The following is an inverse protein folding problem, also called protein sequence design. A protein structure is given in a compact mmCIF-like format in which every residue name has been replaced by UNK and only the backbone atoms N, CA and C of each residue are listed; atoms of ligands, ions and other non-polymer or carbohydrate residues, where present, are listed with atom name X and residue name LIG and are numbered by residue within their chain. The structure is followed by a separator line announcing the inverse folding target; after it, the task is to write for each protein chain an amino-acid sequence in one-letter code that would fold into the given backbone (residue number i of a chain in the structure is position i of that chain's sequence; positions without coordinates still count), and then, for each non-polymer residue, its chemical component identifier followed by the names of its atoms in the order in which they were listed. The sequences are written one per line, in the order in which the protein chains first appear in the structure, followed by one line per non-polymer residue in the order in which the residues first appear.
data_IF_728288635631
#
_entry.id   IF_728288635631
#
_cell.length_a   1.000
_cell.length_b   1.000
_cell.length_c   1.000
_cell.angle_alpha   90.00
_cell.angle_beta   90.00
_cell.angle_gamma   90.00
#
_symmetry.space_group_name_H-M   'P 1'
#
loop_
_entity.id
_entity.type
_entity.pdbx_description
1 polymer ?
#
# COMPACT_ATOMS: atom_id res chain seq x y z
N UNK A 1 -0.57 8.75 56.04
CA UNK A 1 -0.97 8.58 54.34
C UNK A 1 -0.75 9.97 54.03
N UNK A 2 0.81 10.15 53.58
CA UNK A 2 0.83 11.35 52.83
C UNK A 2 -0.03 11.88 51.69
N UNK A 3 -0.78 12.88 51.15
CA UNK A 3 -1.44 13.15 50.21
C UNK A 3 -0.20 13.65 48.87
N UNK A 4 0.04 13.40 47.61
CA UNK A 4 1.17 13.40 46.86
C UNK A 4 1.11 14.61 46.14
N UNK A 5 0.37 15.14 46.57
CA UNK A 5 0.04 16.95 46.03
C UNK A 5 0.50 17.09 44.57
N UNK A 6 0.33 16.42 43.89
CA UNK A 6 0.37 16.27 42.39
C UNK A 6 -0.82 16.50 41.79
N UNK A 7 -1.22 17.23 41.56
CA UNK A 7 -2.72 17.75 40.55
C UNK A 7 -2.31 16.07 39.42
N UNK A 8 -3.07 15.17 39.05
CA UNK A 8 -3.07 14.38 38.14
C UNK A 8 -3.99 15.28 36.77
N UNK A 9 -3.42 15.24 35.87
CA UNK A 9 -3.65 16.21 34.61
C UNK A 9 -5.02 15.82 33.87
N UNK A 10 -6.38 16.16 33.84
CA UNK A 10 -7.21 15.69 33.94
C UNK A 10 -8.03 15.24 32.55
N UNK A 11 -6.40 15.20 31.96
CA UNK A 11 -6.37 14.54 30.00
C UNK A 11 -5.44 13.39 30.00
N UNK A 12 -4.61 13.67 29.96
CA UNK A 12 -3.27 12.58 29.76
C UNK A 12 -3.91 11.09 29.68
N UNK A 13 -4.91 10.68 30.03
CA UNK A 13 -4.99 9.78 30.39
C UNK A 13 -6.80 9.03 29.54
N UNK A 14 -7.09 10.14 29.28
CA UNK A 14 -8.23 10.14 28.47
C UNK A 14 -8.26 9.33 26.83
N UNK A 15 -7.00 9.80 26.48
CA UNK A 15 -6.80 9.35 25.32
C UNK A 15 -5.40 9.24 25.12
N UNK A 16 -4.91 7.64 25.32
CA UNK A 16 -3.92 7.44 24.85
C UNK A 16 -3.22 7.54 23.49
N UNK A 17 -2.22 8.67 23.58
CA UNK A 17 -1.36 8.99 22.52
C UNK A 17 -0.28 8.36 22.25
N UNK A 18 0.64 8.18 20.94
CA UNK A 18 2.21 7.52 20.76
C UNK A 18 2.35 8.33 19.22
N UNK A 19 3.73 8.95 19.44
CA UNK A 19 4.16 9.63 18.79
C UNK A 19 4.26 9.19 16.53
N UNK A 20 4.07 10.05 15.87
CA UNK A 20 3.85 9.40 14.78
C UNK A 20 5.34 8.84 13.97
N UNK A 21 6.21 8.87 14.94
CA UNK A 21 6.98 7.80 14.09
C UNK A 21 7.14 6.33 14.87
N UNK A 22 6.74 5.85 15.99
CA UNK A 22 6.19 4.60 16.77
C UNK A 22 5.36 4.49 15.96
N UNK A 23 4.50 5.07 15.60
CA UNK A 23 3.05 4.36 15.30
C UNK A 23 3.39 3.62 13.41
N UNK A 24 4.12 4.60 12.80
CA UNK A 24 4.86 4.64 11.58
C UNK A 24 5.39 3.05 11.82
N UNK A 25 6.89 3.28 12.81
CA UNK A 25 7.74 2.14 12.86
C UNK A 25 6.78 0.86 13.75
N UNK A 26 6.09 0.80 13.89
CA UNK A 26 4.96 -0.27 14.31
C UNK A 26 4.47 -0.53 12.99
N UNK A 27 3.78 0.15 12.91
CA UNK A 27 3.05 -0.30 11.42
C UNK A 27 3.73 -0.66 10.32
N UNK A 28 4.93 -0.54 10.09
CA UNK A 28 5.73 -0.67 8.92
C UNK A 28 6.55 -2.14 9.46
N UNK A 29 7.20 -1.72 10.80
CA UNK A 29 7.77 -3.69 11.39
C UNK A 29 6.43 -4.72 11.00
N UNK A 30 5.17 -4.24 11.27
CA UNK A 30 3.87 -5.34 11.47
C UNK A 30 4.43 -5.88 9.91
N UNK A 31 3.52 -4.74 8.87
CA UNK A 31 3.64 -5.54 7.61
C UNK A 31 4.57 -6.05 6.87
N UNK A 32 5.69 -5.53 7.51
CA UNK A 32 7.22 -5.96 6.64
C UNK A 32 7.00 -7.48 7.01
N UNK A 33 7.24 -7.72 8.71
CA UNK A 33 7.44 -9.27 9.18
C UNK A 33 5.46 -10.05 8.00
N UNK A 34 5.09 -9.48 8.41
CA UNK A 34 3.59 -10.10 7.31
C UNK A 34 4.42 -10.48 6.26
N UNK A 35 4.98 -9.42 4.79
CA UNK A 35 4.86 -9.40 4.01
C UNK A 35 6.22 -11.21 3.95
N UNK A 36 7.33 -11.03 4.79
CA UNK A 36 8.17 -11.90 5.11
C UNK A 36 7.47 -13.86 4.98
N UNK A 37 6.52 -13.21 5.93
CA UNK A 37 5.84 -14.48 6.29
C UNK A 37 5.28 -15.58 4.98
N UNK A 38 4.05 -14.15 4.68
CA UNK A 38 3.84 -14.33 3.52
C UNK A 38 4.26 -14.91 2.11
N UNK A 39 5.19 -14.65 2.07
CA UNK A 39 5.90 -14.69 0.98
C UNK A 39 6.94 -15.94 1.22
N UNK A 40 7.52 -16.41 2.54
CA UNK A 40 7.84 -17.68 2.49
C UNK A 40 6.62 -18.68 2.52
N UNK A 41 5.44 -18.75 2.79
CA UNK A 41 4.41 -19.63 2.76
C UNK A 41 3.67 -19.90 0.83
N UNK A 42 3.97 -18.68 0.62
CA UNK A 42 3.80 -18.97 -0.77
C UNK A 42 4.68 -19.78 -1.66
N UNK A 43 6.24 -19.49 -1.22
CA UNK A 43 7.48 -20.21 -1.73
C UNK A 43 7.21 -21.76 -1.71
N UNK A 44 6.43 -22.03 -0.38
CA UNK A 44 6.29 -23.49 0.45
C UNK A 44 5.06 -24.16 -0.67
N UNK A 45 4.18 -23.40 -0.34
CA UNK A 45 2.79 -23.48 -1.64
C UNK A 45 2.62 -23.82 -2.71
N UNK A 46 3.32 -22.63 -3.22
CA UNK A 46 3.18 -22.31 -4.91
C UNK A 46 4.82 -22.20 -5.31
N UNK A 47 5.37 -23.69 -5.15
CA UNK A 47 7.19 -23.58 -5.42
C UNK A 47 7.85 -23.19 -6.96
N UNK A 48 7.00 -23.21 -8.00
CA UNK A 48 6.90 -22.37 -9.49
C UNK A 48 5.30 -21.51 -9.02
N UNK A 49 5.95 -20.71 -10.19
CA UNK A 49 4.90 -19.60 -10.84
C UNK A 49 4.01 -20.49 -11.88
N UNK A 50 2.72 -19.66 -12.22
CA UNK A 50 1.58 -20.33 -12.96
C UNK A 50 2.09 -20.00 -13.91
N UNK A 51 2.43 -20.96 -14.89
CA UNK A 51 2.83 -20.71 -16.23
C UNK A 51 2.77 -22.40 -17.12
N UNK A 52 2.64 -22.12 -18.24
CA UNK A 52 2.19 -23.65 -19.33
C UNK A 52 2.84 -23.14 -21.00
N UNK A 53 3.88 -21.96 -20.93
CA UNK A 53 4.50 -21.87 -22.28
C UNK A 53 5.03 -20.60 -22.21
N UNK A 54 6.85 -21.03 -23.01
CA UNK A 54 7.60 -20.15 -23.01
C UNK A 54 6.92 -18.52 -23.24
N UNK A 55 6.34 -18.19 -23.95
CA UNK A 55 5.28 -16.81 -24.32
C UNK A 55 4.86 -16.03 -23.01
N UNK A 56 4.45 -17.25 -21.91
CA UNK A 56 3.88 -16.52 -20.51
C UNK A 56 4.99 -16.16 -19.54
N UNK A 57 5.91 -16.79 -19.98
CA UNK A 57 6.99 -16.79 -18.79
C UNK A 57 7.73 -15.39 -19.12
N UNK A 58 7.89 -14.88 -20.53
CA UNK A 58 8.57 -13.97 -20.91
C UNK A 58 7.32 -12.64 -20.58
N UNK A 59 6.33 -13.03 -21.05
CA UNK A 59 5.21 -11.90 -20.47
C UNK A 59 5.25 -11.67 -19.71
N UNK A 60 5.57 -12.55 -18.52
CA UNK A 60 5.36 -12.30 -17.12
C UNK A 60 6.33 -11.45 -16.27
N UNK A 61 7.71 -11.99 -16.87
CA UNK A 61 9.19 -11.09 -16.60
C UNK A 61 9.28 -9.95 -17.38
N UNK A 62 8.39 -9.38 -17.96
CA UNK A 62 7.63 -7.88 -19.03
C UNK A 62 7.06 -7.21 -17.83
N UNK A 63 5.93 -7.47 -16.92
CA UNK A 63 5.04 -7.18 -16.42
C UNK A 63 6.08 -7.29 -15.05
N UNK A 64 6.81 -8.19 -14.49
CA UNK A 64 7.60 -8.07 -13.42
C UNK A 64 8.36 -6.36 -13.04
N UNK A 65 9.11 -5.74 -14.03
CA UNK A 65 9.45 -4.37 -14.35
C UNK A 65 8.92 -3.87 -13.64
N UNK A 66 7.51 -3.72 -13.69
CA UNK A 66 6.62 -2.79 -13.97
C UNK A 66 6.18 -2.93 -12.11
N UNK A 67 5.27 -4.05 -11.94
CA UNK A 67 4.82 -4.59 -10.76
C UNK A 67 5.59 -4.20 -9.47
N UNK A 68 7.30 -4.54 -9.61
CA UNK A 68 7.93 -4.26 -8.76
C UNK A 68 8.07 -2.69 -8.08
N UNK A 69 8.56 -1.65 -8.89
CA UNK A 69 8.11 -0.37 -8.64
C UNK A 69 6.84 0.03 -7.75
N UNK A 70 5.52 -0.51 -8.59
CA UNK A 70 4.39 -0.17 -8.25
C UNK A 70 4.04 -1.08 -6.56
N UNK A 71 4.79 -2.45 -6.35
CA UNK A 71 4.49 -2.67 -5.10
C UNK A 71 5.05 -1.87 -4.02
N UNK A 72 6.59 -1.07 -4.52
CA UNK A 72 7.27 -0.48 -3.32
C UNK A 72 6.02 0.65 -3.18
N UNK A 73 6.03 1.11 -4.00
CA UNK A 73 4.81 2.82 -3.96
C UNK A 73 3.83 2.38 -3.57
N UNK A 74 3.59 1.42 -3.27
CA UNK A 74 1.96 0.84 -2.76
C UNK A 74 2.63 0.78 -1.08
N UNK A 75 3.63 -0.04 -0.56
CA UNK A 75 4.16 -0.03 0.74
C UNK A 75 4.55 1.55 1.28
N UNK A 76 4.75 2.56 0.34
CA UNK A 76 5.32 3.54 0.87
C UNK A 76 3.90 4.47 1.20
N UNK A 77 3.18 3.82 0.41
CA UNK A 77 1.72 4.75 0.70
C UNK A 77 0.71 3.71 1.64
N UNK A 78 0.99 2.95 1.82
CA UNK A 78 0.45 1.91 3.55
C UNK A 78 1.17 2.68 5.04
N UNK A 79 2.73 3.09 4.58
CA UNK A 79 3.07 3.41 5.62
C UNK A 79 3.34 5.11 5.89
N UNK A 80 2.80 5.79 4.65
CA UNK A 80 2.46 7.25 5.06
C UNK A 80 1.77 7.78 5.65
N UNK A 81 -0.02 6.59 5.82
CA UNK A 81 -0.75 6.87 5.93
C UNK A 81 -0.87 6.34 7.43
N UNK A 82 0.35 5.64 8.25
CA UNK A 82 0.57 5.71 9.30
C UNK A 82 0.57 7.15 10.49
N UNK A 83 1.69 8.05 9.33
CA UNK A 83 2.38 9.24 9.71
C UNK A 83 0.26 10.22 9.66
N UNK A 84 -0.43 9.97 8.64
CA UNK A 84 -1.31 10.62 9.30
C UNK A 84 -2.44 9.75 10.05
N UNK A 85 -2.62 8.94 10.49
CA UNK A 85 -3.15 8.55 12.05
C UNK A 85 -2.33 9.55 13.04
N UNK A 86 -0.82 9.20 12.86
CA UNK A 86 0.27 9.30 14.14
C UNK A 86 -0.31 11.02 14.58
N UNK A 87 -0.38 11.67 13.34
CA UNK A 87 -0.19 13.29 13.25
C UNK A 87 -1.59 14.10 13.87
N UNK A 88 -3.05 13.01 13.81
CA UNK A 88 -4.43 13.44 14.02
C UNK A 88 -4.87 13.64 12.61
N UNK A 89 -4.01 13.51 11.31
CA UNK A 89 -4.26 14.34 10.18
C UNK A 89 -5.35 14.39 9.26
N UNK A 90 -5.84 13.18 9.68
CA UNK A 90 -7.46 12.70 8.87
C UNK A 90 -8.55 13.70 9.45
N UNK A 91 -8.31 14.85 10.42
CA UNK A 91 -8.90 15.63 10.97
C UNK A 91 -8.53 17.10 10.28
N UNK A 92 -7.97 17.27 9.93
CA UNK A 92 -7.45 18.75 9.33
C UNK A 92 -8.11 19.26 8.21
N UNK A 93 -8.17 18.54 7.13
CA UNK A 93 -8.84 19.09 6.64
C UNK A 93 -9.95 18.41 5.30
N UNK A 94 -11.52 18.13 5.94
CA UNK A 94 -11.86 16.90 5.44
C UNK A 94 -13.11 17.77 4.81
N UNK A 95 -12.45 18.25 3.51
CA UNK A 95 -12.58 17.92 1.95
C UNK A 95 -12.00 17.35 1.42
N UNK A 96 -12.39 16.75 -0.22
CA UNK A 96 -11.84 16.24 -1.27
C UNK A 96 -12.66 17.03 -2.51
N UNK A 97 -11.86 17.25 -4.06
CA UNK A 97 -10.43 17.09 -3.67
C UNK A 97 -9.36 18.36 -2.82
N UNK A 98 -9.75 19.07 -2.94
CA UNK A 98 -9.11 20.25 -2.08
C UNK A 98 -8.71 20.21 -1.04
N UNK A 99 -8.04 20.94 -0.33
CA UNK A 99 -8.10 20.83 1.54
C UNK A 99 -8.47 22.50 1.70
N UNK A 100 -9.76 22.18 2.34
CA UNK A 100 -10.49 23.27 2.55
C UNK A 100 -10.80 24.38 1.06
N UNK A 101 -10.16 25.32 1.33
CA UNK A 101 -10.40 26.44 -0.08
C UNK A 101 -9.63 26.35 -0.91
N UNK A 102 -7.91 25.88 -0.68
CA UNK A 102 -6.84 25.73 -1.52
C UNK A 102 -6.85 24.18 -1.77
N UNK A 103 -5.87 23.88 -2.96
CA UNK A 103 -5.52 22.74 -3.27
C UNK A 103 -4.01 22.31 -2.57
N UNK A 104 -3.37 23.24 -2.31
CA UNK A 104 -2.16 22.68 -1.15
C UNK A 104 -2.29 24.27 -0.05
N UNK A 105 -2.42 23.90 0.91
CA UNK A 105 -2.24 24.60 1.92
C UNK A 105 -1.34 25.24 2.64
N UNK A 106 -1.35 26.75 2.64
CA UNK A 106 -0.23 27.45 2.97
C UNK A 106 0.62 27.35 4.56
N UNK A 107 0.57 26.37 5.16
CA UNK A 107 1.05 26.30 6.19
C UNK A 107 2.04 24.70 6.52
N UNK A 108 1.83 24.13 4.74
CA UNK A 108 3.09 23.06 4.37
C UNK A 108 4.36 23.21 4.46
N UNK A 109 4.80 24.42 4.78
CA UNK A 109 6.51 24.31 5.59
C UNK A 109 6.36 25.23 6.99
N UNK A 110 5.62 25.65 7.34
CA UNK A 110 5.69 26.12 8.77
C UNK A 110 6.49 25.79 10.00
N UNK A 111 7.01 24.17 9.74
CA UNK A 111 7.86 23.72 11.04
C UNK A 111 9.12 23.98 10.25
N UNK A 112 10.05 24.12 11.46
CA UNK A 112 11.23 23.92 11.51
C UNK A 112 12.27 22.99 12.33
N UNK A 113 13.40 22.65 11.87
CA UNK A 113 13.69 22.28 10.45
C UNK A 113 13.07 22.11 9.35
N UNK A 114 12.77 22.41 8.42
CA UNK A 114 11.89 21.87 7.35
C UNK A 114 11.71 20.36 7.41
N UNK A 115 12.63 19.86 7.74
CA UNK A 115 11.91 17.74 7.19
C UNK A 115 11.27 17.84 8.13
N UNK A 116 10.62 18.41 9.23
CA UNK A 116 10.16 18.27 10.36
C UNK A 116 8.56 18.14 9.54
N UNK A 117 8.44 19.24 8.68
CA UNK A 117 6.69 19.20 8.05
C UNK A 117 6.53 17.59 7.26
N UNK A 118 7.58 17.32 6.74
CA UNK A 118 7.31 15.40 6.04
C UNK A 118 6.81 14.72 6.82
N UNK A 119 6.79 15.05 8.31
CA UNK A 119 6.39 13.67 9.34
C UNK A 119 5.60 14.21 10.32
N UNK A 120 5.64 15.49 10.70
CA UNK A 120 5.50 16.29 12.13
C UNK A 120 3.76 17.30 11.39
N UNK A 121 4.06 17.69 10.19
CA UNK A 121 3.75 18.73 10.10
C UNK A 121 2.09 18.17 8.89
N UNK A 122 0.83 18.42 10.08
CA UNK A 122 -0.80 17.76 9.58
C UNK A 122 -0.71 18.25 8.26
N UNK A 123 -0.84 19.42 8.01
CA UNK A 123 -1.36 19.70 6.73
C UNK A 123 -0.58 19.22 5.54
N UNK A 124 0.68 18.92 5.57
CA UNK A 124 1.83 18.06 4.60
C UNK A 124 1.47 16.80 4.54
N UNK A 125 1.72 15.87 5.99
CA UNK A 125 1.66 14.46 5.60
C UNK A 125 0.14 14.14 5.35
N UNK A 126 -0.59 14.76 5.42
CA UNK A 126 -1.90 15.21 4.51
C UNK A 126 -2.11 14.85 3.08
N UNK A 127 -0.97 16.19 2.93
CA UNK A 127 -1.06 16.61 0.89
C UNK A 127 -0.55 15.36 0.55
N UNK A 128 0.34 14.76 1.03
CA UNK A 128 1.67 13.88 0.70
C UNK A 128 1.04 12.66 0.66
N UNK A 129 0.03 12.18 1.85
CA UNK A 129 -1.12 11.07 1.92
C UNK A 129 -2.02 10.66 0.32
N UNK A 130 -2.47 11.92 0.08
CA UNK A 130 -3.59 12.09 -0.79
C UNK A 130 -2.76 11.81 -2.39
N UNK A 131 -1.56 12.54 -2.51
CA UNK A 131 -0.90 12.47 -3.61
C UNK A 131 -0.39 10.88 -3.90
N UNK A 132 -0.20 10.27 -2.91
CA UNK A 132 0.65 9.03 -2.86
C UNK A 132 -0.73 8.29 -3.19
N UNK A 133 -1.83 8.14 -2.55
CA UNK A 133 -2.99 7.56 -2.76
C UNK A 133 -2.69 7.83 -4.31
N UNK A 134 -3.55 8.82 -5.15
CA UNK A 134 -3.89 8.87 -6.29
C UNK A 134 -2.63 8.12 -7.00
N UNK A 135 -1.26 8.63 -6.98
CA UNK A 135 -0.49 8.06 -7.86
C UNK A 135 -0.06 6.80 -7.70
N UNK A 136 -0.51 6.24 -6.58
CA UNK A 136 -0.78 4.58 -6.62
C UNK A 136 -1.92 4.13 -7.37
N UNK A 137 -3.19 4.48 -7.36
CA UNK A 137 -4.17 4.27 -8.25
C UNK A 137 -3.86 4.44 -9.90
N UNK A 138 -3.63 5.52 -9.76
CA UNK A 138 -2.69 5.33 -11.64
C UNK A 138 -2.20 4.96 -11.81
N UNK A 139 -1.03 4.67 -10.61
CA UNK A 139 0.02 3.37 -11.35
C UNK A 139 -0.12 2.07 -11.00
N UNK A 140 -1.34 1.84 -10.61
CA UNK A 140 -1.85 0.51 -10.62
C UNK A 140 -2.68 0.12 -11.85
N UNK A 141 -3.43 1.54 -11.74
CA UNK A 141 -4.34 1.18 -13.53
C UNK A 141 -3.47 1.28 -14.32
N UNK A 142 -1.89 2.10 -14.78
CA UNK A 142 -1.31 1.62 -15.72
C UNK A 142 -0.70 0.54 -15.94
N UNK A 143 -0.23 0.18 -14.77
CA UNK A 143 -0.03 -1.59 -14.68
C UNK A 143 -0.96 -2.32 -14.90
N UNK A 144 -2.28 -2.65 -15.00
CA UNK A 144 -3.48 -3.48 -15.70
C UNK A 144 -3.16 -2.91 -16.72
N UNK A 145 -3.50 -1.63 -17.36
CA UNK A 145 -3.73 -1.57 -18.79
C UNK A 145 -2.61 -2.25 -19.55
N UNK A 146 -1.44 -1.97 -18.96
CA UNK A 146 -0.21 -2.71 -19.74
C UNK A 146 -0.45 -4.21 -19.80
N UNK A 147 -0.46 -5.00 -18.90
CA UNK A 147 -0.53 -6.13 -18.47
C UNK A 147 -1.80 -6.85 -19.81
N UNK A 148 -3.06 -5.82 -19.97
CA UNK A 148 -4.00 -6.37 -21.02
C UNK A 148 -3.04 -6.58 -22.75
N UNK A 149 -2.04 -5.98 -23.12
CA UNK A 149 -1.63 -6.28 -24.34
C UNK A 149 -0.46 -7.13 -24.29
N UNK A 150 -0.22 -7.77 -22.93
CA UNK A 150 0.91 -8.99 -23.08
C UNK A 150 0.24 -10.55 -22.56
N UNK A 151 0.53 -11.30 -23.52
CA UNK A 151 0.35 -12.79 -23.34
C UNK A 151 0.71 -13.08 -21.89
N UNK A 152 0.09 -13.49 -21.00
CA UNK A 152 0.44 -14.40 -19.75
C UNK A 152 -0.82 -15.37 -18.85
N UNK A 153 -0.29 -16.28 -18.00
CA UNK A 153 -1.55 -16.91 -17.43
C UNK A 153 -2.50 -15.89 -17.34
N UNK A 154 -4.01 -16.83 -17.10
CA UNK A 154 -5.20 -15.74 -17.03
C UNK A 154 -5.53 -15.95 -15.37
N UNK A 155 -4.91 -16.11 -14.47
CA UNK A 155 -4.56 -16.12 -13.12
C UNK A 155 -3.74 -15.01 -12.90
N UNK A 156 -2.62 -14.94 -13.36
CA UNK A 156 -1.96 -13.17 -12.81
C UNK A 156 -2.91 -12.30 -13.85
N UNK A 157 -3.52 -12.18 -15.10
CA UNK A 157 -4.08 -10.93 -14.92
C UNK A 157 -5.18 -10.86 -14.35
N UNK A 158 -6.00 -11.71 -13.81
CA UNK A 158 -6.97 -11.78 -12.85
C UNK A 158 -6.51 -11.10 -11.33
N UNK A 159 -5.44 -11.67 -11.00
CA UNK A 159 -4.68 -10.93 -9.98
C UNK A 159 -4.55 -9.78 -10.26
N UNK A 160 -3.98 -8.77 -11.35
CA UNK A 160 -3.80 -7.84 -12.17
C UNK A 160 -5.18 -6.78 -11.84
N UNK A 161 -6.57 -7.21 -12.16
CA UNK A 161 -7.67 -6.84 -12.19
C UNK A 161 -7.91 -6.47 -10.70
N UNK A 162 -7.87 -7.67 -9.80
CA UNK A 162 -8.22 -7.85 -8.53
C UNK A 162 -7.52 -6.92 -7.55
N UNK A 163 -6.26 -6.11 -8.05
CA UNK A 163 -5.23 -5.67 -7.66
C UNK A 163 -5.48 -4.03 -7.60
N UNK A 164 -6.24 -3.79 -9.02
CA UNK A 164 -6.85 -2.65 -9.47
C UNK A 164 -8.28 -2.52 -8.38
N UNK A 165 -8.81 -3.51 -8.87
CA UNK A 165 -10.10 -2.95 -7.64
C UNK A 165 -10.04 -2.58 -6.77
N UNK A 166 -9.22 -3.10 -4.95
CA UNK A 166 -8.83 -2.98 -4.18
C UNK A 166 -8.34 -2.13 -4.20
N UNK A 167 -7.56 -1.22 -4.84
CA UNK A 167 -6.63 0.23 -4.93
C UNK A 167 -7.84 1.10 -5.08
N UNK A 168 -9.19 0.82 -5.92
CA UNK A 168 -9.54 1.90 -6.23
C UNK A 168 -11.11 1.78 -4.87
N UNK A 169 -11.01 0.78 -4.30
CA UNK A 169 -12.06 0.51 -3.21
C UNK A 169 -10.85 1.43 -2.15
N UNK A 170 -9.70 1.65 -2.00
CA UNK A 170 -9.16 2.07 -1.01
C UNK A 170 -8.97 3.30 -0.88
N UNK A 171 -8.49 3.63 -2.55
CA UNK A 171 -9.06 5.40 -2.18
C UNK A 171 -10.38 5.99 -1.96
N UNK A 172 -11.94 4.94 -2.26
CA UNK A 172 -12.74 5.04 -1.72
C UNK A 172 -12.69 5.42 -0.17
N UNK A 173 -12.15 4.26 0.61
CA UNK A 173 -12.13 4.21 1.82
C UNK A 173 -11.41 5.38 2.63
N UNK A 174 -10.41 5.63 1.85
CA UNK A 174 -9.65 7.17 2.46
C UNK A 174 -10.67 7.94 2.33
N UNK A 175 -11.28 8.16 1.16
CA UNK A 175 -11.74 9.33 1.10
C UNK A 175 -12.99 9.67 1.63
N UNK A 176 -13.93 8.53 2.15
CA UNK A 176 -15.07 8.34 2.53
C UNK A 176 -14.60 8.48 4.09
N UNK A 177 -13.60 8.31 5.03
CA UNK A 177 -12.88 8.09 6.05
C UNK A 177 -12.42 9.54 6.87
N UNK A 178 -11.57 10.44 5.64
CA UNK A 178 -11.69 11.76 5.52
C UNK A 178 -12.94 12.61 5.40
N UNK A 179 -13.87 12.45 4.58
CA UNK A 179 -15.19 13.33 4.89
C UNK A 179 -16.11 12.97 5.70
N UNK A 180 -15.81 11.98 6.67
CA UNK A 180 -16.37 11.22 7.51
C UNK A 180 -15.93 11.54 8.93
N UNK A 181 -15.16 12.45 9.29
CA UNK A 181 -14.07 12.92 10.71
C UNK A 181 -13.65 11.64 10.89
N UNK A 182 -13.15 10.13 10.21
CA UNK A 182 -12.28 9.80 10.74
C UNK A 182 -12.76 8.33 11.20
N UNK A 183 -14.21 8.16 11.52
CA UNK A 183 -14.96 6.98 11.86
C UNK A 183 -14.05 5.93 12.13
N UNK A 184 -13.98 5.24 13.35
CA UNK A 184 -13.10 4.13 13.15
C UNK A 184 -13.31 2.94 13.20
N UNK A 185 -14.67 2.24 12.66
CA UNK A 185 -14.63 1.69 11.65
C UNK A 185 -14.19 1.57 10.21
N UNK A 186 -14.27 2.66 10.04
CA UNK A 186 -13.57 3.51 8.52
C UNK A 186 -12.18 3.34 8.38
N UNK A 187 -11.89 3.62 9.48
CA UNK A 187 -10.38 4.25 9.61
C UNK A 187 -9.74 2.67 9.51
N UNK A 188 -10.59 1.55 10.26
CA UNK A 188 -9.97 0.04 10.42
C UNK A 188 -10.25 -0.45 9.39
N UNK A 189 -11.45 -0.31 8.57
CA UNK A 189 -11.62 -1.03 7.47
C UNK A 189 -10.89 -0.43 6.53
N UNK A 190 -10.35 0.58 6.14
CA UNK A 190 -9.16 1.34 5.41
C UNK A 190 -7.65 0.52 5.78
N UNK A 191 -7.12 0.56 6.92
CA UNK A 191 -6.17 0.04 6.88
C UNK A 191 -6.15 -1.49 6.94
N UNK A 192 -7.47 -2.37 7.40
CA UNK A 192 -7.17 -3.65 6.81
C UNK A 192 -7.20 -3.49 5.31
N UNK A 193 -7.97 -2.91 4.39
CA UNK A 193 -8.00 -2.71 2.78
C UNK A 193 -6.83 -2.44 2.54
N UNK A 194 -5.90 -1.82 3.15
CA UNK A 194 -4.51 -1.15 2.97
C UNK A 194 -3.34 -2.90 3.13
N UNK A 195 -3.68 -3.35 4.05
CA UNK A 195 -3.04 -4.43 4.01
C UNK A 195 -3.28 -6.03 3.16
N UNK A 196 -4.75 -5.83 2.87
CA UNK A 196 -5.04 -6.63 1.66
C UNK A 196 -4.43 -6.07 0.18
N UNK A 197 -4.33 -5.05 -0.41
CA UNK A 197 -3.53 -4.57 -1.10
C UNK A 197 -2.63 -4.59 -1.31
N UNK A 198 -1.65 -4.90 0.36
CA UNK A 198 -0.39 -5.23 -0.14
C UNK A 198 -0.13 -7.05 0.09
N UNK A 199 -0.79 -7.89 0.52
CA UNK A 199 -1.17 -9.14 0.07
C UNK A 199 -1.67 -9.76 -1.32
N UNK A 200 -2.21 -8.47 -2.10
CA UNK A 200 -2.14 -9.07 -3.61
C UNK A 200 -1.62 -8.47 -4.69
N UNK A 201 -0.13 -7.19 -3.83
CA UNK A 201 1.22 -7.01 -4.78
C UNK A 201 2.48 -8.13 -4.38
N UNK A 202 2.12 -8.72 -3.27
CA UNK A 202 3.25 -9.80 -2.51
C UNK A 202 3.11 -11.10 -3.25
N UNK A 203 1.45 -11.52 -3.76
CA UNK A 203 1.21 -12.41 -4.21
C UNK A 203 1.14 -12.36 -6.13
N UNK A 204 1.36 -11.37 -6.37
CA UNK A 204 1.70 -10.62 -7.69
C UNK A 204 3.12 -10.60 -7.72
N UNK A 205 3.57 -10.32 -7.05
CA UNK A 205 5.71 -10.30 -7.43
C UNK A 205 5.70 -11.77 -7.29
N UNK A 206 5.37 -12.85 -6.26
CA UNK A 206 5.21 -13.82 -6.12
C UNK A 206 5.38 -14.96 -7.86
N UNK A 207 3.94 -14.29 -8.35
CA UNK A 207 3.56 -15.00 -9.27
C UNK A 207 4.41 -14.56 -10.84
N UNK A 208 4.58 -13.64 -10.75
CA UNK A 208 5.68 -13.11 -11.99
C UNK A 208 7.00 -13.21 -11.92
N UNK A 209 7.84 -14.15 -10.43
CA UNK A 209 8.75 -14.42 -10.77
C UNK A 209 8.96 -15.23 -11.49
N UNK A 210 10.85 -15.56 -12.10
CA UNK A 210 11.30 -16.27 -12.54
C UNK A 210 10.95 -18.11 -12.17
N UNK A 211 10.46 -19.12 -13.06
CA UNK A 211 9.91 -20.01 -13.03
C UNK A 211 11.40 -20.76 -12.28
N UNK A 212 11.69 -22.14 -11.72
CA UNK A 212 13.26 -22.94 -11.52
C UNK A 212 13.17 -23.43 -12.78
N UNK A 213 14.90 -23.69 -12.52
CA UNK A 213 15.49 -24.22 -13.70
C UNK A 213 14.79 -25.58 -14.68
N UNK A 214 14.50 -26.20 -13.59
CA UNK A 214 13.77 -27.47 -14.24
C UNK A 214 12.10 -27.55 -14.85
N UNK A 215 11.81 -26.81 -14.30
CA UNK A 215 10.26 -26.02 -15.16
C UNK A 215 10.77 -25.43 -16.67
N UNK A 216 11.44 -24.47 -16.73
CA UNK A 216 12.13 -23.84 -17.78
C UNK A 216 12.56 -25.00 -19.10
N UNK A 217 13.54 -25.71 -18.00
CA UNK A 217 14.01 -26.77 -19.04
C UNK A 217 12.95 -27.77 -20.10
N UNK A 218 11.99 -27.87 -18.86
CA UNK A 218 10.64 -28.63 -19.37
C UNK A 218 9.50 -27.87 -20.41
N UNK A 219 8.91 -26.50 -20.35
CA UNK A 219 8.76 -26.10 -21.51
C UNK A 219 9.17 -25.39 -22.71
N UNK A 220 10.39 -25.26 -22.53
CA UNK A 220 11.42 -25.64 -23.57
C UNK A 220 11.52 -26.86 -24.21
N UNK A 221 11.09 -28.19 -23.84
CA UNK A 221 11.54 -29.84 -24.37
C UNK A 221 9.76 -30.05 -25.19
N UNK A 222 9.21 -29.05 -24.98
CA UNK A 222 7.69 -29.09 -25.60
C UNK A 222 7.82 -29.34 -27.34
N UNK A 223 7.70 -30.16 -27.86
CA UNK A 223 7.34 -29.67 -29.47
C UNK A 223 6.53 -28.91 -29.46
N UNK A 224 6.95 -27.70 -30.57
CA UNK A 224 5.67 -26.20 -31.07
C UNK A 224 4.89 -27.62 -32.08
N UNK A 225 3.71 -27.77 -31.55
CA UNK A 225 2.44 -28.16 -32.06
C UNK A 225 2.53 -27.51 -33.73
N UNK A 226 2.98 -27.98 -34.73
CA UNK A 226 2.45 -27.14 -35.74
C UNK A 226 0.85 -27.15 -35.38
N UNK A 227 0.41 -25.55 -35.66
CA UNK A 227 -0.88 -25.35 -36.39
C UNK A 227 -1.11 -24.79 -37.61
#
# INVERSE_FOLDING_TARGET
MVKSGLEEPASEYVQPRVSPYRLATHLACAFGIYCGILRTALSVVMPDPPTGSMNWVNGAAKIRKLVLPVSVLVGITAASGAFVAGNDAGHAYNTFPKMGDSWIPDDIFDMEPLIRNFFENTSTVQLHHRILATTTLVSVGALWLAARKIEMHPAIQSLIGSTLGMAALQVTLGISTLLTYVPVSLASAHQAGALTLLTLMVLLVHTVRKPSPSLLKSLASVPKSKG
#
